data_IF_799302629766
#
_entry.id   IF_799302629766
#
_cell.length_a   1.000
_cell.length_b   1.000
_cell.length_c   1.000
_cell.angle_alpha   90.00
_cell.angle_beta   90.00
_cell.angle_gamma   90.00
#
_symmetry.space_group_name_H-M   'P 1'
#
loop_
_entity.id
_entity.type
_entity.pdbx_description
1 polymer ?
#
# COMPACT_ATOMS: atom_id res chain seq x y z
N UNK A 1 -18.57 49.20 27.41
CA UNK A 1 -17.95 48.18 28.31
C UNK A 1 -18.36 46.40 28.79
N UNK A 2 -18.35 45.65 27.89
CA UNK A 2 -16.86 44.87 27.46
C UNK A 2 -16.60 44.94 25.89
N UNK A 3 -15.93 45.31 25.44
CA UNK A 3 -15.53 43.97 24.08
C UNK A 3 -15.08 43.41 24.83
N UNK A 4 -15.13 41.99 24.81
CA UNK A 4 -14.34 40.66 25.43
C UNK A 4 -13.30 40.73 24.03
N UNK A 5 -12.37 40.43 23.91
CA UNK A 5 -11.13 40.00 23.44
C UNK A 5 -11.42 38.94 22.54
N UNK A 6 -11.47 39.12 21.39
CA UNK A 6 -11.94 38.03 20.93
C UNK A 6 -10.95 37.22 20.35
N UNK A 7 -10.75 35.77 20.60
CA UNK A 7 -9.38 34.85 21.09
C UNK A 7 -9.26 34.46 19.51
N UNK A 8 -8.14 34.51 19.53
CA UNK A 8 -7.25 33.84 18.05
C UNK A 8 -8.06 33.08 17.57
N UNK A 9 -8.41 31.76 18.52
CA UNK A 9 -9.02 31.00 17.73
C UNK A 9 -10.79 31.00 17.63
N UNK A 10 -11.33 32.36 17.98
CA UNK A 10 -12.51 32.37 18.15
C UNK A 10 -12.54 32.88 16.47
N UNK A 11 -11.54 33.72 16.29
CA UNK A 11 -11.84 34.12 15.04
C UNK A 11 -11.29 33.47 14.14
N UNK A 12 -10.61 32.75 14.13
CA UNK A 12 -10.05 31.32 13.17
C UNK A 12 -11.41 30.13 12.96
N UNK A 13 -12.02 30.14 14.17
CA UNK A 13 -13.49 29.24 13.87
C UNK A 13 -14.87 30.04 13.02
N UNK A 14 -14.96 31.08 13.72
CA UNK A 14 -16.21 31.96 12.98
C UNK A 14 -15.85 32.75 11.34
N UNK A 15 -14.78 32.44 11.30
CA UNK A 15 -14.10 33.03 9.59
C UNK A 15 -14.54 31.52 8.85
N UNK A 16 -14.80 29.97 9.06
CA UNK A 16 -14.80 29.28 8.35
C UNK A 16 -15.83 28.96 8.80
N UNK A 17 -17.14 28.73 9.74
CA UNK A 17 -17.83 28.92 10.23
C UNK A 17 -18.81 29.62 10.86
N UNK A 18 -19.33 30.75 10.44
CA UNK A 18 -20.02 32.04 10.92
C UNK A 18 -21.03 31.67 11.36
N UNK A 19 -22.08 30.85 10.66
CA UNK A 19 -23.44 30.31 11.13
C UNK A 19 -23.17 29.39 12.07
N UNK A 20 -22.29 28.91 12.37
CA UNK A 20 -22.41 27.73 13.71
C UNK A 20 -22.77 28.64 14.93
N UNK A 21 -23.81 27.86 15.87
CA UNK A 21 -24.12 28.39 16.99
C UNK A 21 -23.20 28.76 18.23
N UNK A 22 -23.17 29.98 18.91
CA UNK A 22 -22.24 30.32 19.55
C UNK A 22 -21.98 29.56 20.92
N UNK A 23 -23.34 28.82 21.51
CA UNK A 23 -22.59 27.75 22.01
C UNK A 23 -21.46 26.56 21.58
N UNK A 24 -21.78 26.47 20.54
CA UNK A 24 -21.16 25.25 20.06
C UNK A 24 -19.56 26.16 19.22
N UNK A 25 -19.74 27.30 19.03
CA UNK A 25 -18.19 28.20 19.16
C UNK A 25 -17.29 27.73 20.64
N UNK A 26 -18.10 28.35 21.19
CA UNK A 26 -17.84 28.09 22.83
C UNK A 26 -16.89 27.15 22.79
N UNK A 27 -17.85 25.74 23.33
CA UNK A 27 -17.13 24.20 23.13
C UNK A 27 -16.35 23.89 22.35
N UNK A 28 -15.96 24.38 20.98
CA UNK A 28 -14.84 24.27 19.86
C UNK A 28 -13.96 25.24 20.02
N UNK A 29 -14.06 26.09 20.96
CA UNK A 29 -12.89 27.26 21.43
C UNK A 29 -12.08 26.18 22.58
N UNK A 30 -12.68 25.54 23.83
CA UNK A 30 -12.32 25.13 24.77
C UNK A 30 -11.84 23.92 24.27
N UNK A 31 -12.66 23.03 23.29
CA UNK A 31 -11.66 21.86 22.87
C UNK A 31 -10.37 22.02 22.45
N UNK A 32 -9.90 22.89 21.80
CA UNK A 32 -8.82 23.59 20.97
C UNK A 32 -8.06 24.00 22.12
N UNK A 33 -8.33 24.80 22.93
CA UNK A 33 -7.34 25.16 23.81
C UNK A 33 -6.84 24.19 24.55
N UNK A 34 -7.98 23.19 24.88
CA UNK A 34 -7.81 21.76 25.66
C UNK A 34 -6.49 20.85 24.83
N UNK A 35 -6.43 20.93 23.81
CA UNK A 35 -5.23 20.61 22.86
C UNK A 35 -4.36 21.51 22.36
N UNK A 36 -3.84 22.28 23.41
CA UNK A 36 -2.80 23.04 22.58
C UNK A 36 -2.31 23.72 21.62
N UNK A 37 -3.30 24.56 20.80
CA UNK A 37 -3.52 25.12 19.94
C UNK A 37 -3.46 26.38 20.63
N UNK A 38 -2.32 27.21 19.83
CA UNK A 38 -2.04 28.76 20.49
C UNK A 38 -1.87 29.67 19.21
N UNK A 39 -1.23 28.99 17.93
CA UNK A 39 -0.92 29.54 16.30
C UNK A 39 -2.15 29.09 15.30
N UNK A 40 -1.82 29.68 14.19
CA UNK A 40 -2.37 29.30 12.71
C UNK A 40 -1.31 27.75 12.49
N UNK A 41 -0.54 27.45 13.10
CA UNK A 41 0.67 26.28 11.78
C UNK A 41 -0.07 25.46 12.92
N UNK A 42 -0.46 25.03 14.39
CA UNK A 42 -1.26 24.40 15.22
C UNK A 42 -2.33 23.58 14.45
N UNK A 43 -3.22 24.06 13.51
CA UNK A 43 -4.52 23.78 13.50
C UNK A 43 -4.09 22.45 11.91
N UNK A 44 -3.05 22.57 11.85
CA UNK A 44 -2.58 21.19 10.91
C UNK A 44 -2.41 20.24 11.42
N UNK A 45 -2.26 20.25 12.69
CA UNK A 45 -1.61 18.56 13.73
C UNK A 45 -3.75 18.55 14.12
N UNK A 46 -4.52 19.50 14.03
CA UNK A 46 -5.51 18.70 14.53
C UNK A 46 -6.43 17.72 13.56
N UNK A 47 -7.40 16.37 14.08
CA UNK A 47 -7.82 15.46 13.07
C UNK A 47 -9.58 15.45 13.41
N UNK A 48 -9.73 14.61 12.77
CA UNK A 48 -11.85 14.48 12.73
C UNK A 48 -11.90 14.46 13.91
N UNK A 49 -10.91 13.07 14.57
CA UNK A 49 -12.07 12.75 15.77
C UNK A 49 -11.97 13.80 17.22
N UNK A 50 -10.75 14.49 17.32
CA UNK A 50 -10.48 15.71 18.30
C UNK A 50 -11.92 16.76 18.23
N UNK A 51 -12.24 17.29 16.98
CA UNK A 51 -13.64 18.05 16.58
C UNK A 51 -15.15 17.39 16.50
N UNK A 52 -15.08 16.02 17.19
CA UNK A 52 -16.56 15.22 17.21
C UNK A 52 -16.77 15.40 18.26
N UNK A 53 -16.03 16.16 19.20
CA UNK A 53 -16.66 16.38 20.78
C UNK A 53 -18.07 17.77 20.73
N UNK A 54 -17.71 18.73 19.60
CA UNK A 54 -18.32 19.82 19.08
C UNK A 54 -18.84 20.02 17.70
N UNK A 55 -18.64 19.47 16.61
CA UNK A 55 -18.94 19.58 15.82
C UNK A 55 -19.55 17.88 15.02
N UNK A 56 -20.49 17.67 14.49
CA UNK A 56 -20.71 16.73 13.38
C UNK A 56 -20.18 16.36 12.75
N UNK A 57 -19.40 15.33 11.83
CA UNK A 57 -18.30 14.57 11.31
C UNK A 57 -18.43 15.32 10.10
N UNK A 58 -19.14 15.82 8.82
CA UNK A 58 -18.88 16.27 8.30
C UNK A 58 -18.96 18.59 7.87
N UNK A 59 -18.69 18.87 9.26
CA UNK A 59 -18.59 20.21 9.62
C UNK A 59 -17.28 19.81 9.84
N UNK A 60 -16.66 19.48 10.85
CA UNK A 60 -15.06 18.40 11.37
C UNK A 60 -14.45 18.55 9.79
N UNK A 61 -14.92 17.58 8.69
CA UNK A 61 -14.05 17.74 7.78
C UNK A 61 -14.03 19.20 7.06
N UNK A 62 -14.85 19.60 6.89
CA UNK A 62 -14.99 21.04 6.11
C UNK A 62 -13.93 21.96 6.63
N UNK A 63 -14.41 22.14 8.10
CA UNK A 63 -12.83 22.95 9.17
C UNK A 63 -11.75 22.67 8.81
N UNK A 64 -11.38 21.32 8.61
CA UNK A 64 -9.64 20.73 8.73
C UNK A 64 -9.37 21.18 7.09
N UNK A 65 -9.98 20.84 6.03
CA UNK A 65 -10.23 21.38 4.85
C UNK A 65 -9.50 22.92 4.47
N UNK A 66 -10.30 23.52 5.43
CA UNK A 66 -10.17 25.25 5.51
C UNK A 66 -8.66 25.47 5.54
N UNK A 67 -8.67 24.97 7.29
CA UNK A 67 -7.50 25.23 8.07
C UNK A 67 -6.16 24.81 7.28
N UNK A 68 -6.38 23.84 7.02
CA UNK A 68 -4.97 23.03 6.20
C UNK A 68 -4.64 23.55 5.07
N UNK A 69 -5.75 24.17 4.15
CA UNK A 69 -5.42 24.93 2.43
C UNK A 69 -4.86 26.27 3.38
N UNK A 70 -5.39 26.82 4.40
CA UNK A 70 -4.49 28.08 5.10
C UNK A 70 -2.99 28.42 5.19
N UNK A 71 -2.62 26.96 5.69
CA UNK A 71 -1.61 26.81 6.63
C UNK A 71 -0.73 25.97 5.15
N UNK A 72 -0.61 26.01 4.00
CA UNK A 72 -0.27 25.49 2.60
C UNK A 72 -0.68 27.11 2.08
N UNK A 73 -0.97 28.11 2.04
CA UNK A 73 -1.02 29.40 1.15
C UNK A 73 0.30 30.55 1.99
N UNK A 74 1.12 30.81 0.84
CA UNK A 74 2.57 31.62 1.27
C UNK A 74 1.71 32.89 1.27
N UNK A 75 1.83 33.90 2.67
CA UNK A 75 1.05 35.15 2.55
C UNK A 75 1.98 35.75 1.84
N UNK A 76 1.61 36.43 0.40
CA UNK A 76 2.47 37.83 -0.29
C UNK A 76 1.44 38.18 -1.05
N UNK A 77 1.12 39.30 -0.34
CA UNK A 77 1.57 41.01 -0.60
C UNK A 77 0.89 42.05 0.13
N UNK A 78 1.50 42.58 0.77
CA UNK A 78 1.19 44.34 0.95
C UNK A 78 2.66 44.68 1.09
N UNK A 79 3.01 45.33 -0.23
CA UNK A 79 3.81 46.76 -0.44
C UNK A 79 4.79 46.28 -1.53
N UNK A 80 3.98 47.65 -2.70
CA UNK A 80 4.53 48.18 -4.11
C UNK A 80 5.33 49.49 -3.99
N UNK A 81 6.95 48.80 -4.17
CA UNK A 81 7.90 49.93 -4.55
C UNK A 81 8.76 48.62 -5.68
N UNK A 82 9.09 48.69 -7.02
CA UNK A 82 10.21 48.46 -7.91
C UNK A 82 11.49 47.97 -7.33
N UNK A 83 12.49 47.73 -8.47
CA UNK A 83 13.65 47.98 -8.16
C UNK A 83 14.28 46.50 -9.49
N UNK A 84 15.07 47.05 -10.32
CA UNK A 84 15.99 46.15 -11.63
C UNK A 84 16.72 44.71 -10.71
N UNK A 85 17.04 43.91 -11.66
CA UNK A 85 17.54 42.51 -11.56
C UNK A 85 18.99 42.94 -11.32
N UNK A 86 19.83 41.79 -10.71
CA UNK A 86 21.04 41.50 -10.81
C UNK A 86 21.76 40.48 -10.05
N UNK A 87 22.78 39.61 -10.69
CA UNK A 87 22.65 37.95 -10.62
C UNK A 87 23.58 36.93 -9.67
N UNK A 88 23.59 36.35 -9.60
CA UNK A 88 24.39 35.14 -9.48
C UNK A 88 25.34 35.29 -7.61
N UNK A 89 25.47 33.63 -7.40
CA UNK A 89 26.37 32.97 -7.09
C UNK A 89 26.90 32.34 -5.56
N UNK A 90 27.24 31.17 -5.98
CA UNK A 90 27.92 30.26 -5.37
C UNK A 90 27.25 30.11 -3.74
N UNK A 91 27.74 28.63 -3.28
CA UNK A 91 27.90 27.22 -2.44
C UNK A 91 28.99 28.03 -1.00
N UNK A 92 28.80 27.90 0.01
CA UNK A 92 29.36 27.30 0.82
C UNK A 92 29.07 27.09 2.10
N UNK A 93 29.65 25.64 2.96
CA UNK A 93 29.09 24.89 4.05
C UNK A 93 29.71 26.23 5.33
N UNK A 94 29.40 26.25 6.55
CA UNK A 94 30.09 26.10 8.20
C UNK A 94 29.15 25.36 9.08
N UNK A 95 29.80 24.68 9.96
CA UNK A 95 29.11 24.11 11.03
C UNK A 95 29.34 24.88 12.21
N UNK A 96 28.56 25.18 13.33
CA UNK A 96 29.20 25.99 14.74
C UNK A 96 30.23 24.93 15.84
N UNK A 97 31.31 25.20 16.14
CA UNK A 97 32.13 24.52 17.12
C UNK A 97 31.69 24.88 18.34
N UNK A 98 32.17 23.93 19.89
CA UNK A 98 32.12 24.39 21.24
C UNK A 98 33.04 23.55 21.59
N UNK A 99 34.42 24.32 22.09
CA UNK A 99 35.29 23.61 23.36
C UNK A 99 34.60 23.87 24.66
N UNK A 100 35.00 23.41 25.86
CA UNK A 100 35.95 22.59 25.72
C UNK A 100 35.91 21.90 27.51
N UNK A 101 36.24 20.88 27.86
CA UNK A 101 37.63 20.55 28.85
C UNK A 101 38.14 19.09 29.50
N UNK A 102 39.40 19.09 29.61
CA UNK A 102 39.66 17.51 29.98
C UNK A 102 39.30 17.21 31.59
N UNK A 103 40.06 15.81 31.79
CA UNK A 103 41.27 14.53 31.46
C UNK A 103 40.81 12.99 30.78
N UNK A 104 42.02 12.81 31.22
CA UNK A 104 42.32 11.16 30.84
C UNK A 104 42.26 10.80 31.77
N UNK A 105 42.67 9.00 32.09
CA UNK A 105 43.68 8.49 30.95
C UNK A 105 42.74 6.41 32.22
N UNK A 106 43.52 5.64 31.37
CA UNK A 106 43.95 3.98 31.08
C UNK A 106 43.99 3.41 32.06
N UNK A 107 44.37 1.62 32.19
CA UNK A 107 43.31 0.61 31.97
C UNK A 107 43.66 -0.73 33.18
N UNK A 108 42.49 -1.87 33.04
CA UNK A 108 42.39 -2.62 33.12
C UNK A 108 43.49 -3.91 34.54
N UNK A 109 42.79 -4.89 34.79
CA UNK A 109 43.13 -6.15 34.49
C UNK A 109 42.06 -7.03 34.73
N UNK A 110 42.22 -8.34 34.28
CA UNK A 110 40.61 -9.13 33.65
C UNK A 110 40.52 -10.59 34.28
N UNK A 111 39.77 -11.48 34.02
CA UNK A 111 39.41 -12.52 33.97
C UNK A 111 38.23 -12.71 34.38
N UNK A 112 37.83 -14.40 33.76
CA UNK A 112 36.51 -14.69 33.83
C UNK A 112 35.57 -14.34 32.38
N UNK A 113 35.18 -15.19 31.01
CA UNK A 113 34.71 -16.37 31.28
C UNK A 113 33.50 -16.39 30.23
N UNK A 114 32.33 -16.81 29.60
CA UNK A 114 31.69 -16.50 28.40
C UNK A 114 30.64 -16.09 28.91
N UNK A 115 30.27 -15.83 29.84
CA UNK A 115 29.27 -14.74 30.62
C UNK A 115 29.77 -13.57 30.58
N UNK A 116 30.98 -13.18 30.69
CA UNK A 116 31.53 -11.62 30.26
C UNK A 116 31.40 -11.47 28.29
N UNK A 117 31.37 -12.52 27.72
CA UNK A 117 31.56 -12.20 26.24
C UNK A 117 29.99 -12.58 25.70
N UNK A 118 29.15 -12.82 26.23
CA UNK A 118 28.06 -13.12 25.93
C UNK A 118 27.36 -11.31 25.80
N UNK A 119 27.33 -10.93 25.13
CA UNK A 119 27.01 -9.51 24.20
C UNK A 119 25.79 -9.92 23.58
N UNK A 120 24.61 -10.06 24.35
CA UNK A 120 23.05 -9.85 23.45
C UNK A 120 23.25 -8.66 22.60
N UNK A 121 23.24 -9.01 21.73
CA UNK A 121 23.62 -7.75 20.09
C UNK A 121 22.26 -6.38 20.42
N UNK A 122 21.81 -5.72 21.43
CA UNK A 122 20.78 -5.05 21.94
C UNK A 122 21.19 -3.90 20.50
N UNK A 123 22.18 -3.39 19.94
CA UNK A 123 22.49 -2.52 19.01
C UNK A 123 21.93 -3.29 18.01
N UNK A 124 21.75 -4.54 17.85
CA UNK A 124 21.08 -4.76 16.18
C UNK A 124 19.66 -5.10 16.81
N UNK A 125 19.15 -4.76 17.47
CA UNK A 125 17.97 -5.11 17.77
C UNK A 125 17.15 -3.57 17.37
N UNK A 126 15.82 -3.29 16.60
CA UNK A 126 15.47 -2.28 16.49
C UNK A 126 14.81 -1.32 17.77
N UNK A 127 15.11 0.06 17.71
CA UNK A 127 15.19 0.99 18.51
C UNK A 127 14.49 1.24 19.04
N UNK A 128 13.02 0.83 18.14
CA UNK A 128 11.95 1.36 18.97
C UNK A 128 11.49 0.12 19.61
N UNK A 129 11.86 -1.00 19.23
CA UNK A 129 11.70 -2.30 20.32
C UNK A 129 12.39 -1.84 21.62
N UNK A 130 13.45 -1.29 21.45
CA UNK A 130 14.10 -1.49 22.81
C UNK A 130 13.97 -0.29 23.42
N UNK A 131 13.73 1.10 23.13
CA UNK A 131 13.31 1.97 24.16
C UNK A 131 11.41 1.54 24.39
N UNK A 132 10.77 0.72 23.97
CA UNK A 132 9.43 0.17 24.46
C UNK A 132 9.35 -0.62 25.74
N UNK A 133 10.64 -1.67 25.38
CA UNK A 133 11.56 -2.31 26.76
C UNK A 133 11.75 -1.14 27.93
N UNK A 134 12.66 -0.37 27.70
CA UNK A 134 13.58 0.34 28.88
C UNK A 134 12.26 1.33 29.74
N UNK A 135 11.12 2.11 28.43
CA UNK A 135 9.91 2.49 29.28
C UNK A 135 8.76 1.67 30.02
N UNK A 136 9.72 -0.12 29.99
CA UNK A 136 8.27 -0.88 31.10
C UNK A 136 7.17 -1.42 30.05
N UNK A 137 6.82 -0.84 29.04
CA UNK A 137 5.86 -1.14 27.89
C UNK A 137 5.93 -2.83 27.22
N UNK A 138 5.18 -2.87 27.29
CA UNK A 138 4.93 -4.01 26.06
C UNK A 138 5.15 -3.83 24.89
N UNK A 139 6.07 -4.20 23.78
CA UNK A 139 6.25 -4.21 22.58
C UNK A 139 5.09 -4.15 21.79
N UNK A 140 4.88 -3.28 20.52
CA UNK A 140 3.79 -3.96 19.57
C UNK A 140 4.17 -5.45 19.01
N UNK A 141 2.79 -6.12 18.54
CA UNK A 141 3.40 -7.38 17.44
C UNK A 141 3.88 -7.13 16.03
N UNK A 142 3.91 -6.13 15.56
CA UNK A 142 5.19 -5.81 14.65
C UNK A 142 6.50 -5.54 15.17
N UNK A 143 6.56 -4.98 16.14
CA UNK A 143 7.77 -4.83 16.83
C UNK A 143 8.83 -5.58 16.99
N UNK A 144 8.38 -6.86 17.63
CA UNK A 144 8.48 -8.03 18.10
C UNK A 144 8.59 -9.03 16.98
N UNK A 145 8.52 -8.84 15.50
CA UNK A 145 9.23 -9.52 14.32
C UNK A 145 10.54 -9.01 13.55
N UNK A 146 10.60 -8.08 14.09
CA UNK A 146 11.65 -6.99 13.33
C UNK A 146 13.33 -7.59 14.32
N UNK A 147 13.49 -8.06 15.13
CA UNK A 147 14.35 -8.93 15.36
C UNK A 147 15.52 -9.55 14.41
N UNK A 148 16.33 -8.65 14.11
CA UNK A 148 17.68 -8.59 13.49
C UNK A 148 17.47 -8.80 12.17
N UNK A 149 18.24 -8.28 10.98
CA UNK A 149 18.69 -8.47 9.63
C UNK A 149 19.17 -10.23 9.57
N UNK A 150 19.72 -10.69 10.50
CA UNK A 150 20.24 -11.83 10.40
C UNK A 150 18.98 -12.60 10.62
N UNK A 151 17.56 -12.56 11.26
CA UNK A 151 16.86 -13.69 11.62
C UNK A 151 15.91 -13.35 9.82
N UNK A 152 15.05 -12.44 9.20
CA UNK A 152 14.97 -11.50 7.90
C UNK A 152 15.67 -12.56 7.18
N UNK A 153 16.87 -12.70 6.63
CA UNK A 153 17.51 -13.34 5.92
C UNK A 153 17.81 -15.14 6.34
N UNK A 154 17.34 -15.17 7.58
CA UNK A 154 16.70 -16.97 8.20
C UNK A 154 15.91 -17.22 7.27
N UNK A 155 14.84 -16.58 7.57
CA UNK A 155 12.98 -16.25 6.85
C UNK A 155 13.42 -16.77 5.52
N UNK A 156 14.06 -15.94 4.87
CA UNK A 156 14.50 -16.10 3.42
C UNK A 156 15.19 -17.20 2.83
N UNK A 157 15.76 -17.51 3.52
CA UNK A 157 16.81 -18.42 2.56
C UNK A 157 15.79 -19.85 3.03
N UNK A 158 14.77 -19.95 4.44
CA UNK A 158 14.14 -20.96 4.47
C UNK A 158 13.02 -21.24 3.18
N UNK A 159 12.71 -20.11 2.84
CA UNK A 159 11.27 -19.92 1.68
C UNK A 159 12.18 -20.51 0.74
N UNK A 160 13.34 -20.29 0.33
CA UNK A 160 14.83 -20.46 -0.98
C UNK A 160 14.88 -22.64 -0.94
N UNK A 161 14.62 -23.04 0.07
CA UNK A 161 15.04 -23.94 0.80
C UNK A 161 13.54 -24.75 0.40
N UNK A 162 12.71 -24.32 0.80
CA UNK A 162 11.41 -24.95 0.98
C UNK A 162 10.55 -25.10 -0.87
N UNK A 163 11.09 -24.16 -1.66
CA UNK A 163 10.81 -24.51 -2.48
C UNK A 163 11.43 -25.17 -3.79
N UNK A 164 12.43 -25.87 -3.20
CA UNK A 164 12.85 -27.24 -3.87
C UNK A 164 12.46 -28.45 -3.31
N UNK A 165 11.88 -28.52 -2.24
CA UNK A 165 10.84 -29.59 -1.39
C UNK A 165 9.73 -29.56 -2.15
N UNK A 166 8.98 -31.25 -2.32
CA UNK A 166 7.93 -31.66 -2.82
C UNK A 166 6.74 -31.57 -2.02
N UNK A 167 7.20 -31.78 -0.77
CA UNK A 167 5.99 -31.66 0.35
C UNK A 167 6.15 -30.31 0.98
N UNK A 168 5.80 -29.45 0.66
CA UNK A 168 5.60 -27.81 1.54
C UNK A 168 4.54 -27.37 2.05
N UNK A 169 4.73 -27.27 3.66
CA UNK A 169 3.43 -26.80 3.81
C UNK A 169 3.06 -25.03 3.66
N UNK A 170 1.72 -25.24 3.56
CA UNK A 170 1.23 -23.86 2.83
C UNK A 170 1.12 -22.96 3.84
N UNK A 171 0.36 -23.12 5.19
CA UNK A 171 0.74 -21.76 6.15
C UNK A 171 1.84 -21.99 6.89
N UNK A 172 2.58 -22.41 6.96
CA UNK A 172 4.57 -22.07 7.27
C UNK A 172 5.12 -21.27 6.08
N UNK A 173 4.27 -21.18 4.41
CA UNK A 173 5.10 -20.94 3.38
C UNK A 173 4.38 -19.38 4.06
N UNK A 174 2.97 -19.44 4.52
CA UNK A 174 2.16 -17.99 4.96
C UNK A 174 2.51 -17.47 5.64
N UNK A 175 2.91 -17.60 7.27
CA UNK A 175 3.49 -17.11 7.60
C UNK A 175 5.03 -16.47 7.89
N UNK A 176 5.97 -17.43 6.61
CA UNK A 176 7.06 -17.09 6.84
C UNK A 176 7.42 -15.51 5.39
N UNK A 177 6.34 -15.43 4.67
CA UNK A 177 6.10 -14.77 3.37
C UNK A 177 5.21 -13.34 4.23
N UNK A 178 4.31 -13.38 4.81
CA UNK A 178 3.91 -12.13 5.72
C UNK A 178 4.91 -11.48 6.66
N UNK A 179 6.08 -12.51 7.83
CA UNK A 179 7.14 -12.36 8.36
C UNK A 179 8.32 -11.43 7.28
N UNK A 180 8.54 -11.99 6.55
CA UNK A 180 9.47 -10.83 5.66
C UNK A 180 9.10 -10.14 4.28
N UNK A 181 7.54 -9.90 4.58
CA UNK A 181 6.86 -8.65 3.74
C UNK A 181 7.75 -7.59 3.90
N UNK A 182 8.03 -6.96 4.77
CA UNK A 182 9.39 -5.59 4.79
C UNK A 182 10.80 -5.93 3.78
N UNK A 183 10.98 -7.02 3.83
CA UNK A 183 11.88 -7.29 3.31
C UNK A 183 11.90 -7.31 1.34
N UNK A 184 10.93 -7.94 1.81
CA UNK A 184 10.66 -8.35 0.39
C UNK A 184 9.67 -6.63 -0.27
N UNK A 185 9.59 -5.51 0.64
CA UNK A 185 9.31 -4.51 -0.17
C UNK A 185 10.39 -3.63 -0.21
N UNK A 186 11.50 -3.86 1.11
CA UNK A 186 12.59 -2.49 0.91
C UNK A 186 13.67 -2.96 -0.71
N UNK A 187 13.65 -4.42 -0.56
CA UNK A 187 14.12 -5.06 -2.31
C UNK A 187 13.64 -4.45 -3.27
N UNK A 188 12.28 -4.68 -3.87
CA UNK A 188 11.83 -3.81 -5.04
C UNK A 188 11.75 -2.09 -4.50
N UNK A 189 11.62 -1.86 -3.50
CA UNK A 189 11.62 0.08 -3.62
C UNK A 189 13.27 0.22 -4.04
N UNK A 190 14.30 -0.77 -4.04
CA UNK A 190 15.43 -0.53 -4.04
C UNK A 190 15.76 -0.62 -5.56
N UNK A 191 14.83 -0.62 -6.78
CA UNK A 191 14.86 -1.16 -7.38
C UNK A 191 15.46 -2.66 -8.14
N UNK A 192 15.63 -3.76 -6.96
CA UNK A 192 16.12 -4.65 -7.19
C UNK A 192 15.35 -5.97 -8.92
N UNK A 193 15.70 -5.82 -9.73
CA UNK A 193 15.91 -6.56 -10.83
C UNK A 193 15.16 -8.05 -10.72
N UNK A 194 14.25 -8.06 -11.86
CA UNK A 194 12.74 -9.03 -11.10
C UNK A 194 13.31 -10.65 -10.99
N UNK A 195 14.32 -11.16 -12.14
CA UNK A 195 15.00 -12.00 -11.77
C UNK A 195 16.00 -12.29 -10.59
N UNK A 196 16.34 -11.76 -10.40
CA UNK A 196 17.23 -11.80 -8.48
C UNK A 196 15.95 -11.92 -7.92
N UNK A 197 14.87 -10.98 -7.83
CA UNK A 197 13.36 -11.02 -7.19
C UNK A 197 13.05 -12.86 -7.11
N UNK A 198 12.90 -12.81 -8.29
CA UNK A 198 12.70 -14.07 -8.49
C UNK A 198 13.46 -15.57 -8.11
N UNK A 199 14.85 -15.33 -7.76
CA UNK A 199 15.83 -16.08 -7.49
C UNK A 199 15.60 -16.01 -6.01
N UNK A 200 15.35 -15.38 -5.40
CA UNK A 200 15.59 -14.89 -4.17
C UNK A 200 14.27 -15.14 -2.97
N UNK A 201 13.31 -15.07 -4.20
CA UNK A 201 11.73 -14.87 -3.32
C UNK A 201 11.02 -15.89 -4.34
N UNK A 202 11.07 -16.97 -4.50
CA UNK A 202 10.40 -18.04 -5.44
C UNK A 202 9.02 -18.00 -4.74
N UNK A 203 8.72 -18.33 -3.48
CA UNK A 203 6.81 -18.12 -3.35
C UNK A 203 6.21 -17.00 -3.64
N UNK A 204 6.92 -15.52 -4.21
CA UNK A 204 6.00 -14.34 -4.16
C UNK A 204 6.06 -14.39 -5.74
N UNK A 205 6.41 -15.71 -6.32
CA UNK A 205 5.69 -15.80 -7.56
C UNK A 205 4.63 -16.67 -8.18
N UNK A 206 4.14 -16.86 -7.24
CA UNK A 206 3.09 -18.38 -6.87
C UNK A 206 1.98 -17.74 -6.52
N UNK A 207 1.25 -18.21 -6.80
CA UNK A 207 -0.81 -17.82 -6.41
C UNK A 207 -0.46 -17.55 -4.92
N UNK A 208 -0.03 -18.24 -4.32
CA UNK A 208 -0.16 -18.25 -2.68
C UNK A 208 0.54 -17.39 -1.97
N UNK A 209 2.05 -17.00 -2.30
CA UNK A 209 2.52 -16.22 -1.33
C UNK A 209 2.13 -14.76 -2.25
N UNK A 210 1.69 -14.69 -3.62
CA UNK A 210 1.57 -13.66 -3.94
C UNK A 210 0.07 -12.82 -3.85
N UNK A 211 -0.57 -14.13 -3.26
CA UNK A 211 -1.48 -13.46 -3.07
C UNK A 211 -1.61 -13.07 -1.32
N UNK A 212 -0.42 -13.69 -0.70
CA UNK A 212 -0.36 -12.97 0.90
C UNK A 212 0.54 -12.01 1.08
N UNK A 213 1.20 -11.62 -0.09
CA UNK A 213 2.03 -10.06 -0.49
C UNK A 213 0.79 -9.24 -0.90
N UNK A 214 0.07 -9.23 -1.98
CA UNK A 214 -1.29 -8.97 -1.80
C UNK A 214 -2.23 -8.44 -0.82
N UNK A 215 -2.68 -9.42 0.47
CA UNK A 215 -3.01 -8.84 1.16
C UNK A 215 -2.55 -7.94 1.92
N UNK A 216 -0.96 -8.32 2.85
CA UNK A 216 -0.25 -7.34 3.06
C UNK A 216 -0.15 -6.13 3.07
N UNK A 217 0.10 -5.89 1.59
CA UNK A 217 0.30 -4.53 0.81
C UNK A 217 -0.84 -3.39 0.50
N UNK A 218 -2.51 -4.35 0.52
CA UNK A 218 -3.45 -3.46 0.18
C UNK A 218 -4.58 -3.82 1.29
N UNK A 219 -4.28 -4.46 2.02
CA UNK A 219 -5.59 -4.83 3.50
C UNK A 219 -6.92 -5.80 2.98
N UNK A 220 -6.46 -6.56 1.44
CA UNK A 220 -7.79 -6.76 1.02
C UNK A 220 -7.32 -8.20 0.65
N UNK A 221 -8.40 -9.26 0.79
CA UNK A 221 -8.08 -10.68 0.42
C UNK A 221 -8.80 -10.76 -1.27
N UNK A 222 -8.23 -10.97 -2.18
CA UNK A 222 -8.10 -10.81 -3.13
C UNK A 222 -9.00 -11.50 -4.14
N UNK A 223 -8.76 -12.91 -3.61
CA UNK A 223 -10.05 -14.43 -4.46
C UNK A 223 -11.02 -14.08 -3.47
N UNK A 224 -11.41 -14.15 -1.73
CA UNK A 224 -11.84 -13.87 -1.21
C UNK A 224 -13.02 -12.55 -1.63
N UNK A 225 -12.41 -11.51 -1.91
CA UNK A 225 -13.44 -10.23 -2.18
C UNK A 225 -14.06 -10.30 -3.58
N UNK A 226 -13.26 -11.18 -4.65
CA UNK A 226 -13.70 -11.54 -6.02
C UNK A 226 -14.85 -12.42 -6.12
N UNK A 227 -14.48 -13.45 -5.64
CA UNK A 227 -15.48 -14.46 -5.19
C UNK A 227 -16.52 -13.91 -4.58
N UNK A 228 -16.83 -13.49 -2.98
CA UNK A 228 -17.79 -12.73 -2.48
C UNK A 228 -18.67 -11.61 -4.16
N UNK A 229 -17.73 -11.13 -4.60
CA UNK A 229 -18.70 -10.08 -5.42
C UNK A 229 -19.23 -10.96 -6.50
N UNK A 230 -19.29 -12.10 -6.86
CA UNK A 230 -19.36 -13.19 -7.83
C UNK A 230 -20.67 -13.12 -7.73
N UNK A 231 -20.19 -13.57 -6.96
CA UNK A 231 -21.97 -14.71 -5.80
C UNK A 231 -22.90 -13.75 -5.30
N UNK A 232 -22.99 -12.17 -5.10
CA UNK A 232 -23.67 -11.22 -4.42
C UNK A 232 -24.12 -10.04 -6.87
N UNK A 233 -23.26 -10.06 -7.15
CA UNK A 233 -23.57 -9.58 -8.58
C UNK A 233 -23.65 -9.96 -9.69
N UNK A 234 -22.82 -11.05 -9.73
CA UNK A 234 -22.70 -11.91 -11.36
C UNK A 234 -23.45 -11.98 -12.01
N UNK A 235 -24.26 -13.06 -11.14
CA UNK A 235 -25.30 -13.94 -11.78
C UNK A 235 -26.27 -12.17 -12.19
N UNK A 236 -26.62 -10.65 -12.03
CA UNK A 236 -27.02 -10.05 -12.35
C UNK A 236 -26.41 -8.95 -13.41
N UNK A 237 -24.99 -9.10 -13.36
CA UNK A 237 -24.36 -8.38 -14.03
C UNK A 237 -24.46 -9.50 -15.40
N UNK A 238 -24.11 -10.72 -15.42
CA UNK A 238 -23.99 -11.39 -17.10
C UNK A 238 -25.88 -11.25 -17.56
N UNK A 239 -26.98 -11.84 -16.75
CA UNK A 239 -28.15 -10.87 -17.07
C UNK A 239 -28.43 -9.72 -17.75
N UNK A 240 -27.57 -8.59 -17.24
CA UNK A 240 -27.87 -7.16 -17.61
C UNK A 240 -26.79 -7.43 -19.16
N UNK A 241 -25.81 -7.65 -19.16
CA UNK A 241 -25.09 -7.89 -20.68
C UNK A 241 -26.17 -9.14 -22.05
N UNK A 242 -26.09 -9.72 -21.25
CA UNK A 242 -27.27 -10.95 -21.90
C UNK A 242 -28.49 -10.27 -22.34
N UNK A 243 -28.91 -9.41 -21.98
CA UNK A 243 -30.71 -9.03 -21.75
C UNK A 243 -30.49 -7.39 -22.17
N UNK A 244 -29.88 -7.05 -21.59
CA UNK A 244 -29.69 -5.50 -22.02
C UNK A 244 -28.47 -4.84 -22.80
N UNK A 245 -27.13 -4.76 -22.10
CA UNK A 245 -26.80 -4.45 -23.05
C UNK A 245 -25.99 -4.80 -24.62
N UNK A 246 -26.57 -6.08 -24.76
CA UNK A 246 -26.23 -7.07 -26.17
C UNK A 246 -27.57 -6.09 -27.25
N UNK A 247 -28.26 -5.69 -26.91
CA UNK A 247 -28.98 -4.53 -27.82
C UNK A 247 -28.77 -3.07 -28.38
N UNK A 248 -27.80 -2.82 -26.78
CA UNK A 248 -27.15 -1.39 -27.13
C UNK A 248 -25.81 -1.25 -28.26
N UNK A 249 -25.15 -2.60 -28.40
CA UNK A 249 -23.75 -2.68 -28.94
C UNK A 249 -23.82 -3.86 -30.28
N UNK A 250 -23.63 -3.61 -31.28
CA UNK A 250 -23.48 -4.31 -32.27
C UNK A 250 -22.20 -5.63 -31.87
N UNK A 251 -21.61 -4.87 -31.53
CA UNK A 251 -19.90 -5.58 -30.86
C UNK A 251 -20.08 -6.34 -29.91
N UNK A 252 -20.84 -6.13 -28.82
CA UNK A 252 -21.66 -7.24 -27.80
C UNK A 252 -22.41 -7.88 -28.42
N UNK A 253 -23.46 -7.71 -29.26
CA UNK A 253 -23.89 -8.84 -29.80
C UNK A 253 -22.96 -9.89 -30.99
N UNK A 254 -21.99 -9.27 -31.67
CA UNK A 254 -20.72 -10.13 -32.24
C UNK A 254 -20.43 -11.32 -31.31
N UNK A 255 -19.79 -10.29 -30.17
CA UNK A 255 -18.88 -11.47 -29.15
C UNK A 255 -20.16 -12.05 -27.94
N UNK A 256 -21.01 -12.08 -28.05
CA UNK A 256 -21.74 -12.93 -27.36
C UNK A 256 -22.46 -14.13 -28.27
N UNK A 257 -22.26 -13.72 -29.65
CA UNK A 257 -22.70 -14.93 -30.52
C UNK A 257 -21.65 -15.62 -30.85
N UNK A 258 -20.28 -14.89 -31.20
CA UNK A 258 -18.86 -16.08 -31.08
C UNK A 258 -18.41 -17.12 -29.66
N UNK A 259 -18.95 -16.20 -28.47
CA UNK A 259 -18.89 -17.21 -27.52
C UNK A 259 -19.38 -18.05 -26.93
N UNK A 260 -21.15 -17.95 -27.13
CA UNK A 260 -22.25 -18.86 -27.15
C UNK A 260 -21.74 -20.25 -28.78
N UNK A 261 -21.18 -20.02 -29.65
CA UNK A 261 -20.64 -20.82 -30.45
C UNK A 261 -19.86 -21.51 -29.79
N UNK A 262 -18.61 -20.82 -29.30
CA UNK A 262 -16.93 -21.58 -29.08
C UNK A 262 -17.55 -22.30 -28.01
N UNK A 263 -18.98 -21.90 -26.74
CA UNK A 263 -19.24 -22.65 -25.35
C UNK A 263 -19.89 -24.48 -25.93
N UNK A 264 -20.31 -24.33 -27.18
CA UNK A 264 -20.91 -25.12 -27.17
C UNK A 264 -21.99 -25.90 -25.56
N UNK A 265 -22.11 -26.63 -25.71
CA UNK A 265 -22.73 -27.56 -24.61
C UNK A 265 -22.26 -27.43 -23.32
N UNK A 266 -21.42 -26.67 -22.90
CA UNK A 266 -20.62 -26.20 -22.07
C UNK A 266 -20.96 -25.54 -20.82
N UNK A 267 -21.61 -25.74 -19.29
CA UNK A 267 -22.16 -25.23 -18.88
C UNK A 267 -21.34 -25.42 -17.37
N UNK A 268 -22.22 -24.49 -16.62
CA UNK A 268 -21.42 -24.05 -15.28
C UNK A 268 -20.28 -22.90 -14.88
N UNK A 269 -20.30 -22.66 -13.42
CA UNK A 269 -19.84 -21.08 -13.12
C UNK A 269 -18.92 -20.91 -13.66
N UNK A 270 -18.26 -22.15 -13.60
CA UNK A 270 -16.86 -21.48 -14.69
C UNK A 270 -16.77 -21.05 -15.78
N UNK A 271 -17.55 -21.08 -16.75
CA UNK A 271 -18.09 -20.63 -18.37
C UNK A 271 -18.75 -19.49 -17.93
N UNK A 272 -19.57 -19.56 -16.85
CA UNK A 272 -20.42 -18.21 -16.70
C UNK A 272 -19.02 -16.91 -16.11
N UNK A 273 -18.39 -17.08 -15.57
CA UNK A 273 -16.82 -16.37 -15.32
C UNK A 273 -16.30 -15.86 -16.46
N UNK A 274 -16.10 -16.38 -17.52
CA UNK A 274 -15.04 -16.49 -18.34
C UNK A 274 -16.64 -15.34 -19.79
N UNK A 275 -17.08 -15.70 -19.85
CA UNK A 275 -18.57 -15.42 -20.55
C UNK A 275 -18.39 -13.90 -19.75
N UNK A 276 -18.77 -13.49 -18.69
CA UNK A 276 -18.85 -12.55 -18.03
C UNK A 276 -17.27 -11.61 -18.64
N UNK A 277 -16.26 -12.45 -18.05
CA UNK A 277 -15.32 -11.44 -18.61
C UNK A 277 -15.15 -10.81 -19.80
N UNK A 278 -14.89 -12.13 -20.98
CA UNK A 278 -14.89 -11.72 -22.21
C UNK A 278 -16.16 -10.68 -23.09
N UNK A 279 -17.17 -10.92 -22.34
CA UNK A 279 -18.72 -10.14 -22.06
C UNK A 279 -17.87 -8.50 -21.94
N UNK A 280 -17.32 -8.56 -20.45
CA UNK A 280 -17.20 -6.78 -19.89
C UNK A 280 -15.81 -6.28 -20.92
N UNK A 281 -14.92 -6.73 -21.26
CA UNK A 281 -14.03 -6.38 -22.61
C UNK A 281 -14.77 -6.18 -24.18
N UNK A 282 -15.26 -6.44 -24.52
CA UNK A 282 -16.39 -6.26 -25.23
C UNK A 282 -17.02 -4.94 -25.10
N UNK A 283 -17.54 -4.97 -24.03
CA UNK A 283 -18.58 -3.51 -23.70
C UNK A 283 -17.57 -2.18 -23.18
N UNK A 284 -16.44 -2.39 -22.84
CA UNK A 284 -15.57 -1.32 -22.75
C UNK A 284 -14.64 -1.08 -24.07
N UNK A 285 -14.95 -1.61 -25.00
CA UNK A 285 -14.08 -1.52 -26.29
C UNK A 285 -12.89 -2.21 -26.11
N UNK A 286 -12.56 -2.66 -24.69
CA UNK A 286 -11.35 -3.56 -24.57
C UNK A 286 -11.17 -4.53 -25.93
N UNK A 287 -9.40 -4.72 -26.41
CA UNK A 287 -9.59 -6.07 -27.02
C UNK A 287 -9.25 -6.87 -26.22
N UNK A 288 -9.27 -8.31 -26.85
CA UNK A 288 -8.81 -9.52 -26.22
C UNK A 288 -7.14 -9.50 -26.07
N UNK A 289 -6.38 -8.99 -26.80
CA UNK A 289 -5.56 -9.23 -27.43
C UNK A 289 -4.37 -8.28 -26.24
N UNK A 290 -5.11 -7.42 -25.52
CA UNK A 290 -4.82 -6.61 -24.70
C UNK A 290 -4.73 -7.29 -23.23
N UNK A 291 -5.46 -8.00 -22.90
CA UNK A 291 -5.09 -9.17 -21.57
C UNK A 291 -4.82 -10.38 -22.00
N UNK A 292 -5.23 -10.72 -23.23
CA UNK A 292 -4.98 -12.38 -23.40
C UNK A 292 -3.61 -12.82 -24.25
N UNK A 293 -2.58 -13.64 -23.94
CA UNK A 293 -1.57 -13.88 -24.74
C UNK A 293 -1.96 -15.91 -24.78
N UNK A 294 -2.30 -15.90 -26.25
CA UNK A 294 -2.95 -17.53 -26.71
C UNK A 294 -1.65 -18.50 -27.18
N UNK A 295 -1.63 -19.23 -26.50
CA UNK A 295 -0.58 -19.89 -26.63
C UNK A 295 -1.07 -21.38 -27.41
N UNK A 296 0.08 -22.43 -27.96
CA UNK A 296 -0.11 -23.65 -27.81
C UNK A 296 -0.39 -24.28 -26.62
N UNK A 297 -0.85 -25.55 -26.62
CA UNK A 297 -1.45 -26.37 -25.32
C UNK A 297 -0.49 -26.77 -24.86
N UNK A 298 0.85 -27.24 -25.52
CA UNK A 298 2.20 -27.98 -24.90
C UNK A 298 2.90 -26.66 -24.44
N UNK A 299 2.68 -25.45 -25.13
CA UNK A 299 3.94 -24.44 -24.20
C UNK A 299 4.02 -24.12 -22.93
N UNK A 300 5.89 -24.48 -22.65
CA UNK A 300 6.09 -24.35 -21.34
C UNK A 300 6.00 -22.86 -21.38
N UNK A 301 6.13 -22.42 -19.74
CA UNK A 301 6.30 -20.94 -19.41
C UNK A 301 7.80 -20.40 -20.01
N UNK A 302 8.73 -21.21 -20.03
CA UNK A 302 9.74 -20.67 -20.54
C UNK A 302 10.22 -20.17 -22.10
N UNK A 303 8.80 -20.85 -23.27
CA UNK A 303 8.69 -20.65 -24.17
C UNK A 303 8.25 -19.67 -24.82
N UNK A 304 7.13 -19.00 -23.80
CA UNK A 304 6.36 -17.98 -24.23
C UNK A 304 7.30 -16.72 -25.29
N UNK A 305 6.39 -16.28 -26.06
CA UNK A 305 7.56 -14.92 -26.83
C UNK A 305 7.15 -14.17 -26.10
N UNK A 306 8.08 -13.47 -25.35
CA UNK A 306 8.13 -12.32 -24.24
C UNK A 306 7.87 -11.19 -25.42
N UNK A 307 8.40 -10.73 -26.47
CA UNK A 307 7.95 -9.79 -27.43
C UNK A 307 6.64 -9.89 -28.28
N UNK A 308 5.55 -10.75 -28.00
CA UNK A 308 4.48 -10.99 -28.41
C UNK A 308 3.31 -10.55 -26.95
N UNK A 309 3.78 -10.91 -25.58
CA UNK A 309 3.69 -10.49 -24.11
C UNK A 309 3.49 -8.68 -24.29
N UNK A 310 2.32 -8.39 -23.70
CA UNK A 310 2.10 -6.21 -23.66
C UNK A 310 3.05 -6.16 -22.46
N UNK A 311 2.98 -4.91 -22.21
CA UNK A 311 3.55 -4.69 -21.01
C UNK A 311 2.95 -4.43 -19.78
N UNK A 312 1.45 -4.22 -20.29
CA UNK A 312 0.25 -4.25 -19.45
C UNK A 312 0.45 -5.64 -18.55
N UNK A 313 -0.29 -6.18 -17.48
CA UNK A 313 -0.97 -7.67 -16.98
C UNK A 313 -1.58 -8.11 -18.22
N UNK A 314 -0.71 -9.48 -18.67
CA UNK A 314 -1.28 -10.17 -19.52
C UNK A 314 -1.24 -11.27 -18.98
N UNK A 315 -2.47 -12.24 -19.33
CA UNK A 315 -3.11 -13.35 -19.07
C UNK A 315 -2.28 -14.66 -19.93
N UNK A 316 -1.41 -15.28 -20.16
CA UNK A 316 -1.31 -16.22 -20.87
C UNK A 316 -2.30 -17.94 -21.42
N UNK A 317 -2.89 -18.19 -22.12
CA UNK A 317 -3.94 -19.02 -22.25
C UNK A 317 -3.08 -20.22 -23.10
N UNK A 318 -2.86 -21.28 -22.30
CA UNK A 318 -2.85 -22.73 -23.29
C UNK A 318 -4.13 -22.92 -23.48
N UNK A 319 -4.71 -23.32 -24.78
CA UNK A 319 -6.08 -23.73 -25.36
C UNK A 319 -6.64 -25.12 -25.17
N UNK A 320 -6.78 -25.55 -23.97
CA UNK A 320 -7.06 -26.90 -22.81
C UNK A 320 -7.85 -27.24 -24.30
N UNK A 321 -7.59 -27.61 -25.22
CA UNK A 321 -8.89 -29.09 -25.66
C UNK A 321 -8.54 -30.68 -25.53
N UNK A 322 -9.99 -30.37 -24.14
CA UNK A 322 -10.22 -31.70 -23.41
C UNK A 322 -9.63 -31.64 -22.15
N UNK A 323 -10.31 -31.65 -20.90
CA UNK A 323 -10.64 -32.55 -19.79
C UNK A 323 -9.67 -33.01 -18.57
N UNK A 324 -8.40 -32.18 -18.54
CA UNK A 324 -7.78 -32.20 -17.57
C UNK A 324 -7.36 -30.80 -16.99
N UNK A 325 -7.56 -30.50 -15.50
CA UNK A 325 -7.02 -29.21 -15.26
C UNK A 325 -5.49 -29.34 -14.33
N UNK A 326 -4.96 -28.31 -15.51
CA UNK A 326 -3.38 -28.25 -14.72
C UNK A 326 -3.18 -26.74 -14.64
N UNK A 327 -2.47 -26.50 -13.43
CA UNK A 327 -2.41 -24.81 -13.17
C UNK A 327 -2.33 -23.98 -13.68
N UNK A 328 -3.07 -22.43 -14.00
CA UNK A 328 -2.48 -21.75 -14.97
C UNK A 328 -1.49 -20.80 -14.29
N UNK A 329 -0.59 -21.09 -14.46
CA UNK A 329 0.40 -19.69 -14.21
C UNK A 329 0.36 -17.92 -14.55
N UNK A 330 0.10 -17.44 -13.71
CA UNK A 330 -0.05 -16.12 -13.97
C UNK A 330 1.41 -15.57 -14.39
N UNK A 331 1.82 -14.90 -15.34
CA UNK A 331 2.83 -14.33 -15.73
C UNK A 331 2.87 -12.84 -15.47
N UNK A 332 2.74 -12.25 -14.35
CA UNK A 332 2.64 -10.84 -13.90
C UNK A 332 3.96 -10.08 -14.07
N UNK A 333 4.52 -9.27 -15.24
CA UNK A 333 5.65 -8.72 -15.28
C UNK A 333 5.80 -6.89 -14.71
N UNK A 334 4.49 -6.36 -15.15
CA UNK A 334 4.18 -4.73 -14.38
C UNK A 334 3.14 -4.74 -13.55
N UNK A 335 2.94 -5.16 -12.71
CA UNK A 335 2.27 -5.00 -11.47
C UNK A 335 2.81 -4.26 -10.27
N UNK A 336 4.13 -4.32 -10.05
CA UNK A 336 4.55 -3.76 -8.96
C UNK A 336 5.54 -2.32 -8.98
N UNK A 337 5.00 -1.51 -9.94
CA UNK A 337 5.29 -0.06 -10.38
C UNK A 337 4.18 0.59 -9.93
N UNK A 338 4.09 0.68 -9.00
CA UNK A 338 3.19 2.10 -8.39
C UNK A 338 3.20 1.92 -6.53
#
# INVERSE_FOLDING_TARGET
MTDMEQTFIRSAITEVLPDLPEMTKDILEETLQSLGVETYEDFQFVNEADLLSALRPIQARKVLAAWKLRCQTPESSSSSVGGSPGPSASLMSYSPRSSSSTSSDSCKRPDIDWMDSFVIPWDKFPEELMQTLERGKRPSPQMRREMTEESQQEKKEKLRVMSKQTDVNPEEVKLLMKSTFYTQRKQVNQGTNIKSLLQEWPFWFDDLGMAVHFKELTGSELQETFTRNLDLKGKRLLNYMNTVAVYKSKRLLQALTKFKVMRGELSGCSEDVKDMVLLLLSYFDEKEDTMFCYVEDTCLAGEVQMDQVQLTPTIVVCEINSAVPVSKKLIYQNLMVV
#
